data_IF_923036579483
#
_entry.id   IF_923036579483
#
_cell.length_a   1.000
_cell.length_b   1.000
_cell.length_c   1.000
_cell.angle_alpha   90.00
_cell.angle_beta   90.00
_cell.angle_gamma   90.00
#
_symmetry.space_group_name_H-M   'P 1'
#
loop_
_entity.id
_entity.type
_entity.pdbx_description
1 polymer ?
#
# COMPACT_ATOMS: atom_id res chain seq x y z
N UNK A 1 19.55 -6.41 -13.17
CA UNK A 1 19.40 -8.22 -12.81
C UNK A 1 17.54 -7.78 -12.09
N UNK A 2 16.99 -8.32 -12.29
CA UNK A 2 15.53 -7.93 -11.56
C UNK A 2 15.39 -8.80 -10.24
N UNK A 3 15.51 -7.52 -8.97
CA UNK A 3 15.31 -8.24 -7.82
C UNK A 3 14.30 -9.32 -7.31
N UNK A 4 14.76 -10.60 -6.95
CA UNK A 4 14.26 -11.68 -6.29
C UNK A 4 12.89 -11.61 -5.65
N UNK A 5 11.42 -12.27 -5.91
CA UNK A 5 10.43 -12.09 -4.71
C UNK A 5 11.04 -11.41 -3.26
N UNK A 6 12.32 -12.57 -3.08
CA UNK A 6 12.80 -12.35 -1.56
C UNK A 6 13.33 -11.87 -0.88
N UNK A 7 14.23 -10.47 -2.01
CA UNK A 7 14.71 -9.52 -1.71
C UNK A 7 13.42 -8.14 -1.66
N UNK A 8 12.58 -8.41 -3.05
CA UNK A 8 11.55 -7.03 -3.18
C UNK A 8 10.59 -7.01 -1.45
N UNK A 9 10.23 -8.40 -1.39
CA UNK A 9 9.80 -8.11 -0.21
C UNK A 9 10.61 -8.62 1.58
N UNK A 10 11.64 -8.32 1.26
CA UNK A 10 12.60 -8.78 2.84
C UNK A 10 12.57 -9.71 3.27
N UNK A 11 12.51 -10.37 2.89
CA UNK A 11 11.78 -11.93 3.73
C UNK A 11 12.70 -12.45 4.38
N UNK A 12 14.35 -12.49 3.84
CA UNK A 12 14.94 -12.62 5.21
C UNK A 12 15.25 -12.52 6.39
N UNK A 13 14.47 -11.40 6.87
CA UNK A 13 13.71 -10.94 8.47
C UNK A 13 13.34 -11.94 8.94
N UNK A 14 12.31 -13.10 8.71
CA UNK A 14 11.37 -13.03 9.23
C UNK A 14 11.89 -14.82 9.68
N UNK A 15 11.98 -15.41 10.95
CA UNK A 15 12.54 -16.58 11.66
C UNK A 15 11.78 -17.44 11.31
N UNK A 16 9.72 -17.55 11.87
CA UNK A 16 8.96 -18.69 11.56
C UNK A 16 8.56 -18.56 10.54
N UNK A 17 8.50 -19.45 9.51
CA UNK A 17 8.50 -19.01 8.01
C UNK A 17 7.80 -20.75 7.49
N UNK A 18 6.87 -20.51 7.10
CA UNK A 18 5.90 -21.53 5.92
C UNK A 18 5.74 -21.16 4.53
N UNK A 19 6.18 -21.60 3.78
CA UNK A 19 6.16 -21.94 2.39
C UNK A 19 4.95 -23.15 1.69
N UNK A 20 4.04 -22.62 1.20
CA UNK A 20 2.33 -23.39 1.14
C UNK A 20 2.34 -23.49 -0.85
N UNK A 21 2.11 -24.80 -1.06
CA UNK A 21 1.67 -24.96 -2.45
C UNK A 21 2.82 -24.30 -3.55
N UNK A 22 3.85 -24.17 -3.18
CA UNK A 22 5.05 -23.88 -4.13
C UNK A 22 4.95 -24.61 -5.56
N UNK A 23 4.71 -24.00 -6.70
CA UNK A 23 4.89 -24.87 -8.11
C UNK A 23 6.05 -25.86 -7.85
N UNK A 24 6.08 -27.04 -8.26
CA UNK A 24 7.39 -28.13 -8.65
C UNK A 24 7.97 -27.42 -9.59
N UNK A 25 9.39 -27.36 -9.20
CA UNK A 25 10.62 -27.30 -10.04
C UNK A 25 10.67 -25.28 -9.90
N UNK A 26 9.71 -24.67 -9.25
CA UNK A 26 10.06 -23.59 -8.80
C UNK A 26 11.27 -22.93 -8.36
N UNK A 27 12.01 -21.62 -8.42
CA UNK A 27 13.10 -21.83 -8.00
C UNK A 27 12.49 -20.05 -7.18
N UNK A 28 11.34 -19.67 -6.63
CA UNK A 28 10.96 -18.53 -6.17
C UNK A 28 11.11 -18.11 -4.73
N UNK A 29 11.49 -19.24 -3.99
CA UNK A 29 11.76 -19.03 -2.85
C UNK A 29 13.33 -19.66 -2.06
N UNK A 30 14.17 -20.06 -3.58
CA UNK A 30 15.71 -20.96 -3.03
C UNK A 30 16.58 -19.92 -1.88
N UNK A 31 16.22 -18.79 -1.68
CA UNK A 31 17.04 -17.67 -1.14
C UNK A 31 16.64 -18.03 0.33
N UNK A 32 15.34 -18.26 0.96
CA UNK A 32 15.06 -18.74 2.16
C UNK A 32 15.71 -19.98 2.67
N UNK A 33 16.28 -20.42 3.66
CA UNK A 33 17.23 -21.05 4.36
C UNK A 33 16.30 -22.59 4.59
N UNK A 34 15.44 -22.07 5.63
CA UNK A 34 14.59 -22.86 6.24
C UNK A 34 13.05 -22.32 6.62
N UNK A 35 11.85 -23.36 6.34
CA UNK A 35 10.91 -23.28 6.14
C UNK A 35 10.15 -24.79 6.24
N UNK A 36 8.79 -24.20 6.76
CA UNK A 36 7.62 -25.31 6.82
C UNK A 36 6.86 -25.78 5.52
N UNK A 37 6.52 -26.74 4.82
CA UNK A 37 5.74 -26.57 4.01
C UNK A 37 4.35 -26.89 3.98
N UNK A 38 4.17 -27.02 5.04
CA UNK A 38 3.03 -26.95 5.50
C UNK A 38 2.74 -26.68 7.27
N UNK A 39 1.44 -25.81 7.30
CA UNK A 39 1.33 -25.11 8.52
C UNK A 39 1.11 -25.90 9.90
N UNK A 40 1.98 -26.35 11.20
CA UNK A 40 2.02 -26.64 12.33
C UNK A 40 1.21 -25.84 13.20
N UNK A 41 0.76 -26.31 14.08
CA UNK A 41 0.10 -25.72 15.15
C UNK A 41 0.18 -24.54 16.25
N UNK A 42 1.63 -23.89 15.78
CA UNK A 42 2.24 -22.45 16.18
C UNK A 42 2.16 -21.26 15.12
N UNK A 43 2.45 -20.07 15.74
CA UNK A 43 2.33 -19.10 14.58
C UNK A 43 3.69 -18.41 13.87
N UNK A 44 3.38 -18.79 12.86
CA UNK A 44 4.35 -17.85 11.65
C UNK A 44 4.60 -16.48 11.59
N UNK A 45 5.95 -15.79 11.33
CA UNK A 45 5.89 -14.41 10.87
C UNK A 45 5.71 -14.24 9.74
N UNK A 46 6.45 -15.23 9.07
CA UNK A 46 6.26 -15.09 7.37
C UNK A 46 5.01 -16.55 7.03
N UNK A 47 4.16 -16.36 6.43
CA UNK A 47 3.93 -17.85 5.79
C UNK A 47 3.71 -16.81 4.30
N UNK A 48 4.24 -17.90 3.21
CA UNK A 48 4.17 -17.40 1.52
C UNK A 48 3.56 -18.65 0.78
N UNK A 49 2.42 -18.24 -0.22
CA UNK A 49 1.81 -19.39 -0.81
C UNK A 49 1.28 -18.80 -1.68
N UNK A 50 0.92 -20.54 -2.58
CA UNK A 50 0.53 -19.86 -4.33
C UNK A 50 -0.75 -20.23 -4.11
N UNK A 51 -1.91 -19.86 -4.99
CA UNK A 51 -3.16 -20.10 -4.93
C UNK A 51 -3.76 -19.65 -6.21
N UNK A 52 -4.01 -20.60 -7.16
CA UNK A 52 -4.87 -20.72 -8.48
C UNK A 52 -6.12 -19.92 -8.73
N UNK A 53 -6.88 -19.89 -8.15
CA UNK A 53 -8.25 -19.22 -7.95
C UNK A 53 -8.57 -18.48 -6.70
N UNK A 54 -10.24 -17.80 -6.56
CA UNK A 54 -9.88 -16.96 -5.19
C UNK A 54 -10.87 -18.23 -4.42
N UNK A 55 -11.28 -18.84 -4.85
CA UNK A 55 -11.88 -19.76 -3.43
C UNK A 55 -10.36 -20.25 -2.92
N UNK A 56 -9.72 -20.83 -3.28
CA UNK A 56 -8.32 -20.77 -3.00
C UNK A 56 -8.05 -20.09 -2.18
N UNK A 57 -7.52 -18.97 -2.47
CA UNK A 57 -7.21 -17.61 -2.22
C UNK A 57 -7.48 -17.44 -0.65
N UNK A 58 -9.34 -17.65 -0.49
CA UNK A 58 -10.37 -17.07 0.21
C UNK A 58 -10.19 -18.43 1.24
N UNK A 59 -10.27 -19.47 1.27
CA UNK A 59 -9.85 -20.62 2.48
C UNK A 59 -8.69 -20.34 2.92
N UNK A 60 -7.25 -20.37 2.21
CA UNK A 60 -6.14 -20.06 2.57
C UNK A 60 -6.08 -18.94 3.58
N UNK A 61 -7.12 -17.88 3.71
CA UNK A 61 -6.97 -16.43 4.77
C UNK A 61 -8.16 -17.13 5.82
N UNK A 62 -9.14 -17.69 5.58
CA UNK A 62 -9.93 -17.79 6.43
C UNK A 62 -9.38 -18.97 7.25
N UNK A 63 -8.24 -19.75 6.81
CA UNK A 63 -7.73 -21.21 7.63
C UNK A 63 -6.61 -19.95 8.26
N UNK A 64 -6.13 -19.39 8.08
CA UNK A 64 -4.90 -18.27 8.57
C UNK A 64 -5.78 -17.91 9.75
N UNK A 65 -6.69 -17.28 9.35
CA UNK A 65 -7.45 -16.40 10.90
C UNK A 65 -8.17 -17.26 11.66
N UNK A 66 -8.47 -18.04 11.37
CA UNK A 66 -9.27 -19.21 12.22
C UNK A 66 -8.47 -19.89 13.43
N UNK A 67 -7.61 -20.72 12.49
CA UNK A 67 -6.21 -20.86 13.88
C UNK A 67 -4.87 -19.87 14.37
N UNK A 68 -5.23 -19.04 13.98
CA UNK A 68 -4.27 -17.66 14.43
C UNK A 68 -2.88 -17.84 13.41
N UNK A 69 -2.91 -18.54 12.74
CA UNK A 69 -1.44 -18.95 12.04
C UNK A 69 -0.33 -17.54 12.14
N UNK A 70 -0.89 -16.68 12.27
CA UNK A 70 0.25 -15.40 12.23
C UNK A 70 0.85 -14.98 13.62
N UNK A 71 1.94 -14.72 13.48
CA UNK A 71 2.16 -14.23 14.61
C UNK A 71 1.90 -12.35 14.88
N UNK A 72 2.31 -11.88 16.16
CA UNK A 72 1.68 -10.41 15.89
C UNK A 72 2.84 -9.57 14.69
N UNK A 73 2.43 -8.91 13.89
CA UNK A 73 3.00 -8.42 12.69
C UNK A 73 3.04 -8.79 11.72
N UNK A 74 3.08 -10.43 12.02
CA UNK A 74 3.44 -11.11 10.63
C UNK A 74 2.52 -11.19 9.77
N UNK A 75 3.16 -11.53 8.49
CA UNK A 75 2.80 -11.53 7.36
C UNK A 75 2.24 -12.62 6.18
N UNK A 76 1.05 -12.70 5.66
CA UNK A 76 0.38 -14.04 4.56
C UNK A 76 1.24 -13.05 3.74
N UNK A 77 1.73 -13.54 2.49
CA UNK A 77 1.46 -13.47 1.09
C UNK A 77 1.17 -14.55 0.19
N UNK A 78 0.48 -14.04 -0.62
CA UNK A 78 -0.17 -14.91 -1.09
C UNK A 78 0.09 -14.81 -2.63
N UNK A 79 0.98 -15.62 -3.35
CA UNK A 79 1.10 -15.29 -4.56
C UNK A 79 -0.12 -15.82 -5.64
N UNK A 80 -0.32 -15.31 -6.69
CA UNK A 80 -1.55 -15.86 -7.64
C UNK A 80 -1.52 -14.90 -8.92
N UNK A 81 -2.12 -16.14 -9.69
CA UNK A 81 -1.44 -16.44 -11.43
C UNK A 81 -2.24 -14.79 -11.60
N UNK A 82 -2.16 -13.95 -12.05
CA UNK A 82 -2.41 -12.50 -12.88
C UNK A 82 -3.08 -12.44 -14.34
N UNK A 83 -3.97 -11.58 -14.67
CA UNK A 83 -5.09 -11.39 -15.58
C UNK A 83 -3.80 -11.70 -16.88
N UNK A 84 -3.95 -12.54 -17.95
CA UNK A 84 -2.86 -13.10 -19.01
C UNK A 84 -1.94 -13.16 -18.72
N UNK A 85 -1.71 -14.33 -17.79
CA UNK A 85 -0.39 -15.36 -17.47
C UNK A 85 -1.31 -16.57 -18.71
N UNK A 86 0.29 -17.03 -19.07
CA UNK A 86 0.19 -18.02 -20.22
C UNK A 86 0.43 -19.50 -19.36
N UNK A 87 0.27 -19.74 -18.23
CA UNK A 87 0.34 -20.81 -17.16
C UNK A 87 -0.66 -21.44 -17.00
N UNK A 88 -1.76 -21.03 -16.49
CA UNK A 88 -2.57 -21.53 -15.85
C UNK A 88 -3.65 -21.21 -16.12
N UNK A 89 -4.91 -21.69 -16.67
CA UNK A 89 -6.15 -21.41 -17.15
C UNK A 89 -7.18 -20.73 -16.22
N UNK A 90 -6.68 -20.19 -14.80
CA UNK A 90 -7.07 -19.33 -14.11
C UNK A 90 -6.28 -18.37 -14.31
N UNK A 91 -7.33 -17.24 -13.49
CA UNK A 91 -6.49 -15.78 -12.92
C UNK A 91 -7.52 -15.68 -11.67
N UNK A 92 -6.64 -14.47 -10.57
CA UNK A 92 -7.61 -13.72 -10.23
C UNK A 92 -7.55 -12.12 -10.56
N UNK A 93 -8.64 -10.96 -10.35
CA UNK A 93 -8.83 -10.11 -10.90
C UNK A 93 -8.53 -9.07 -9.88
N UNK A 94 -7.26 -7.75 -10.11
CA UNK A 94 -6.80 -7.55 -8.94
C UNK A 94 -8.04 -6.86 -7.88
N UNK A 95 -8.74 -6.32 -8.65
CA UNK A 95 -10.05 -5.67 -8.44
C UNK A 95 -11.12 -5.88 -7.49
N UNK A 96 -11.12 -7.44 -7.90
CA UNK A 96 -12.07 -8.15 -7.35
C UNK A 96 -11.52 -9.30 -5.73
N UNK A 97 -10.26 -9.07 -6.20
CA UNK A 97 -9.38 -10.14 -4.73
C UNK A 97 -9.77 -9.19 -3.01
N UNK A 98 -9.77 -8.03 -3.35
CA UNK A 98 -10.10 -8.09 -1.54
C UNK A 98 -11.16 -7.77 -1.22
N UNK A 99 -12.49 -7.58 -2.17
CA UNK A 99 -14.23 -8.35 -1.63
C UNK A 99 -13.54 -9.51 -1.46
N UNK A 100 -13.48 -10.49 -2.87
CA UNK A 100 -13.50 -11.68 -2.73
C UNK A 100 -12.95 -12.67 -1.03
N UNK A 101 -11.85 -11.97 -1.00
CA UNK A 101 -11.58 -12.30 0.86
C UNK A 101 -12.25 -11.35 2.33
N UNK A 102 -13.54 -10.65 1.58
CA UNK A 102 -14.15 -10.15 2.72
C UNK A 102 -13.88 -9.18 3.28
N UNK A 103 -12.99 -8.70 2.50
CA UNK A 103 -12.26 -6.94 2.85
C UNK A 103 -13.18 -6.15 3.23
N UNK A 104 -13.10 -5.78 4.57
CA UNK A 104 -13.86 -3.96 4.41
C UNK A 104 -12.93 -2.77 3.61
N UNK A 105 -13.51 -1.47 3.33
CA UNK A 105 -13.22 -0.36 2.69
C UNK A 105 -11.83 -0.30 3.36
N UNK A 106 -11.64 -0.29 4.96
CA UNK A 106 -10.37 -0.30 5.68
C UNK A 106 -9.15 -0.99 5.38
N UNK A 107 -9.71 -2.25 4.52
CA UNK A 107 -8.57 -3.54 4.12
C UNK A 107 -8.70 -4.62 5.42
N UNK A 108 -9.44 -4.43 6.03
CA UNK A 108 -9.12 -5.70 6.89
C UNK A 108 -10.08 -6.51 6.84
N UNK A 109 -9.90 -8.07 7.11
CA UNK A 109 -10.50 -9.28 6.43
C UNK A 109 -11.62 -9.62 7.16
N UNK A 110 -12.97 -9.79 6.96
CA UNK A 110 -13.85 -10.56 8.01
C UNK A 110 -13.92 -9.48 9.50
N UNK A 111 -13.98 -10.32 10.79
CA UNK A 111 -13.76 -9.69 12.06
C UNK A 111 -12.51 -9.74 12.61
N UNK A 112 -11.10 -10.28 11.94
CA UNK A 112 -9.77 -10.42 11.81
C UNK A 112 -9.04 -9.39 12.15
N UNK A 113 -7.48 -9.52 12.41
CA UNK A 113 -6.89 -8.22 12.76
C UNK A 113 -5.74 -8.44 11.13
N UNK A 114 -6.29 -9.36 10.36
CA UNK A 114 -5.43 -9.45 8.92
C UNK A 114 -5.72 -8.45 8.29
N UNK A 115 -4.72 -7.67 7.51
CA UNK A 115 -5.07 -6.03 6.87
C UNK A 115 -4.26 -6.39 5.55
N UNK A 116 -4.74 -5.78 4.66
CA UNK A 116 -4.14 -5.83 3.66
C UNK A 116 -3.06 -4.51 3.28
N UNK A 117 -1.95 -5.02 3.61
CA UNK A 117 -0.63 -4.15 3.36
C UNK A 117 -0.23 -3.69 1.91
N UNK A 118 -0.13 -4.68 0.93
CA UNK A 118 0.64 -4.66 -0.24
C UNK A 118 0.60 -5.45 -1.28
N UNK A 119 0.70 -5.06 -2.47
CA UNK A 119 0.81 -5.82 -3.55
C UNK A 119 2.04 -5.79 -4.35
N UNK A 120 2.94 -6.78 -4.88
CA UNK A 120 3.97 -6.88 -5.53
C UNK A 120 3.82 -7.90 -6.55
N UNK A 121 4.58 -6.96 -8.05
CA UNK A 121 4.45 -8.27 -8.74
C UNK A 121 5.43 -9.36 -9.04
N UNK A 122 5.34 -10.66 -9.09
CA UNK A 122 6.47 -11.58 -8.78
C UNK A 122 7.12 -11.57 -10.11
N UNK A 123 6.42 -12.16 -11.33
CA UNK A 123 6.93 -11.86 -12.43
C UNK A 123 5.43 -12.09 -13.65
N UNK A 124 6.08 -12.25 -14.54
CA UNK A 124 5.00 -12.51 -15.64
C UNK A 124 3.33 -13.51 -15.68
N UNK A 125 3.55 -14.53 -13.99
CA UNK A 125 2.57 -15.34 -14.25
C UNK A 125 1.74 -14.71 -13.02
N UNK A 126 2.61 -14.63 -12.29
CA UNK A 126 2.23 -14.09 -10.74
C UNK A 126 2.04 -12.63 -9.91
N UNK A 127 1.14 -12.64 -9.16
CA UNK A 127 1.08 -11.03 -8.91
C UNK A 127 1.24 -11.75 -7.10
N UNK A 128 1.89 -11.27 -5.90
CA UNK A 128 1.85 -11.37 -4.95
C UNK A 128 0.72 -10.26 -3.92
N UNK A 129 -0.05 -10.89 -3.63
CA UNK A 129 -1.06 -9.71 -2.35
C UNK A 129 0.00 -9.94 -1.15
N UNK A 130 0.01 -9.19 -0.28
CA UNK A 130 0.36 -9.32 1.57
C UNK A 130 -0.16 -8.57 2.56
N UNK A 131 -1.07 -9.73 3.00
CA UNK A 131 -2.19 -9.31 4.57
C UNK A 131 -1.24 -9.27 5.69
N UNK A 132 -1.16 -8.45 6.72
CA UNK A 132 -0.43 -8.64 7.74
C UNK A 132 -1.36 -8.49 8.75
N UNK A 133 -0.79 -9.65 9.81
CA UNK A 133 -1.26 -9.26 11.19
C UNK A 133 -1.43 -7.99 11.74
N UNK A 134 -2.02 -6.89 12.33
CA UNK A 134 -1.99 -5.63 11.93
C UNK A 134 -2.11 -6.03 14.10
N UNK A 135 -1.42 -5.82 14.81
CA UNK A 135 -1.08 -5.49 15.94
C UNK A 135 -2.02 -4.27 16.60
N UNK A 136 -2.13 -3.27 16.16
CA UNK A 136 -2.55 -2.21 16.07
C UNK A 136 -3.93 -2.66 16.41
N UNK A 137 -4.88 -3.29 15.77
CA UNK A 137 -5.82 -3.49 15.75
C UNK A 137 -7.00 -2.80 14.91
N UNK A 138 -8.38 -3.45 14.57
CA UNK A 138 -8.87 -2.39 13.81
C UNK A 138 -9.31 -1.02 13.97
N UNK A 139 -9.33 -0.91 15.47
CA UNK A 139 -9.60 0.78 16.24
C UNK A 139 -8.37 1.63 16.34
N UNK A 140 -7.14 1.22 15.73
CA UNK A 140 -6.04 2.39 15.86
C UNK A 140 -6.59 3.21 14.55
N UNK A 141 -6.48 4.52 15.41
CA UNK A 141 -7.13 5.52 13.77
C UNK A 141 -5.92 5.90 13.17
N UNK A 142 -5.72 5.52 11.83
CA UNK A 142 -3.92 5.93 10.89
C UNK A 142 -3.97 7.17 11.35
N UNK A 143 -2.89 7.15 11.74
CA UNK A 143 -2.12 8.31 11.79
C UNK A 143 -1.55 9.01 10.17
N UNK A 144 -1.99 8.60 9.36
CA UNK A 144 -1.76 9.02 8.30
C UNK A 144 -3.03 9.63 7.68
N UNK A 145 -2.15 11.42 7.41
CA UNK A 145 -3.10 12.06 6.73
C UNK A 145 -3.79 11.23 5.57
N UNK A 146 -4.87 11.95 5.11
CA UNK A 146 -5.98 11.12 4.09
C UNK A 146 -5.25 12.07 2.78
N UNK A 147 -5.37 10.99 1.70
CA UNK A 147 -4.64 11.18 0.22
C UNK A 147 -5.97 11.77 -0.46
N UNK A 148 -6.99 11.62 -0.30
CA UNK A 148 -7.69 12.67 -0.98
C UNK A 148 -8.26 13.75 -1.13
N UNK A 149 -7.88 14.58 -1.84
CA UNK A 149 -7.93 16.08 -2.43
C UNK A 149 -9.01 17.19 -1.38
N UNK A 150 -10.32 16.11 -1.53
CA UNK A 150 -11.57 17.11 -1.11
C UNK A 150 -11.58 16.65 0.16
N UNK A 151 -10.90 15.83 1.00
CA UNK A 151 -10.64 15.74 2.79
C UNK A 151 -9.76 17.38 3.08
N UNK A 152 -8.99 18.17 2.16
CA UNK A 152 -8.75 19.34 2.38
C UNK A 152 -9.14 20.97 1.53
N UNK A 153 -10.49 20.66 1.27
CA UNK A 153 -11.32 22.11 0.87
C UNK A 153 -11.51 22.87 1.95
N UNK A 154 -11.93 22.59 3.17
CA UNK A 154 -11.98 23.67 4.15
C UNK A 154 -10.62 24.19 4.36
N UNK A 155 -9.91 23.43 4.03
CA UNK A 155 -8.03 24.27 4.19
C UNK A 155 -7.65 25.16 2.95
N UNK A 156 -8.60 25.37 1.97
CA UNK A 156 -8.39 26.58 0.91
C UNK A 156 -8.27 27.79 1.69
N UNK A 157 -9.04 28.35 2.29
CA UNK A 157 -8.57 29.40 3.35
C UNK A 157 -7.67 29.80 3.94
N UNK A 158 -6.93 28.39 4.64
CA UNK A 158 -5.78 28.45 5.39
C UNK A 158 -4.75 28.93 4.33
N UNK A 159 -4.68 28.44 3.38
CA UNK A 159 -3.53 28.37 2.46
C UNK A 159 -3.66 29.74 1.58
N UNK A 160 -4.69 30.48 1.25
CA UNK A 160 -4.75 31.97 1.15
C UNK A 160 -4.52 32.85 2.56
N UNK A 161 -4.43 32.35 3.48
CA UNK A 161 -4.10 32.97 4.53
C UNK A 161 -2.55 32.97 4.52
N UNK A 162 -1.86 31.81 4.39
CA UNK A 162 -0.48 31.77 4.23
C UNK A 162 0.16 32.45 3.03
N UNK A 163 -0.87 33.02 1.98
CA UNK A 163 -0.39 33.72 0.74
C UNK A 163 -0.45 35.42 0.81
N UNK A 164 -1.53 35.28 2.46
CA UNK A 164 -1.14 37.27 2.10
C UNK A 164 -0.64 38.58 2.25
N UNK A 165 0.56 37.80 2.86
CA UNK A 165 1.89 38.84 3.10
C UNK A 165 2.37 38.59 1.68
N UNK A 166 1.91 37.71 0.60
CA UNK A 166 2.92 37.94 -0.94
C UNK A 166 1.18 38.01 -2.21
N UNK A 167 0.69 38.89 -2.06
CA UNK A 167 -0.06 39.58 -3.04
C UNK A 167 -0.28 39.08 -4.49
N UNK A 168 0.95 38.97 -5.15
CA UNK A 168 0.82 38.27 -6.43
C UNK A 168 1.26 37.14 -6.64
N UNK A 169 1.44 35.94 -5.49
CA UNK A 169 1.37 34.69 -5.13
C UNK A 169 -0.29 34.65 -5.00
N UNK A 170 -0.90 35.31 -3.80
CA UNK A 170 -2.09 34.96 -3.57
C UNK A 170 -3.43 35.10 -4.85
N UNK A 171 -2.68 36.29 -5.95
CA UNK A 171 -3.65 36.38 -6.85
C UNK A 171 -3.48 35.24 -8.07
N UNK A 172 -2.36 34.69 -8.58
CA UNK A 172 -1.70 33.60 -9.32
C UNK A 172 -2.58 31.93 -8.12
N UNK A 173 -2.74 32.21 -7.13
CA UNK A 173 -3.47 30.62 -6.49
C UNK A 173 -4.65 30.74 -6.48
N UNK A 174 -5.35 32.15 -6.07
CA UNK A 174 -6.74 32.00 -6.58
C UNK A 174 -7.71 32.06 -7.66
N UNK A 175 -6.33 32.51 -9.16
CA UNK A 175 -6.33 31.86 -10.22
C UNK A 175 -6.46 30.55 -11.09
N UNK A 176 -5.97 30.11 -9.57
CA UNK A 176 -5.76 28.16 -10.08
C UNK A 176 -7.71 27.03 -9.69
N UNK A 177 -7.31 26.64 -10.75
CA UNK A 177 -8.87 25.80 -10.87
C UNK A 177 -8.67 24.99 -9.64
N UNK A 178 -9.88 25.03 -8.97
CA UNK A 178 -10.41 24.10 -7.69
C UNK A 178 -9.79 22.84 -7.78
N UNK A 179 -9.56 22.53 -8.74
CA UNK A 179 -8.23 21.10 -8.55
C UNK A 179 -7.25 21.27 -7.73
N UNK A 180 -6.35 22.47 -8.36
CA UNK A 180 -4.84 22.48 -7.74
C UNK A 180 -4.99 22.92 -6.63
N UNK A 181 -5.88 23.88 -6.63
CA UNK A 181 -6.04 24.65 -4.97
C UNK A 181 -5.82 23.03 -4.11
N UNK A 182 -7.12 22.51 -3.75
CA UNK A 182 -7.28 21.36 -3.35
C UNK A 182 -5.91 20.66 -3.18
N UNK A 183 -5.49 20.62 -4.07
CA UNK A 183 -3.96 19.75 -4.28
C UNK A 183 -3.12 20.61 -3.27
N UNK A 184 -2.90 22.01 -3.38
CA UNK A 184 -1.89 22.82 -2.43
C UNK A 184 -1.98 22.52 -0.96
N UNK A 185 -3.65 23.05 -0.89
CA UNK A 185 -4.10 22.62 0.43
C UNK A 185 -3.71 21.19 0.99
N UNK A 186 -3.56 20.16 0.17
CA UNK A 186 -3.41 18.66 0.82
C UNK A 186 -1.76 18.44 0.64
N UNK A 187 -1.06 19.47 -0.17
CA UNK A 187 -0.23 18.77 0.18
C UNK A 187 0.53 20.20 1.47
N UNK A 188 0.23 21.26 1.50
CA UNK A 188 0.87 21.55 2.84
C UNK A 188 0.25 21.04 4.13
N UNK A 189 -0.93 21.04 4.10
CA UNK A 189 -1.53 20.50 5.31
C UNK A 189 -1.80 19.19 6.00
N UNK A 190 -1.64 18.12 4.84
CA UNK A 190 -1.13 17.08 4.92
C UNK A 190 0.03 16.77 6.13
N UNK A 191 1.02 16.92 6.07
CA UNK A 191 2.11 17.35 7.39
C UNK A 191 1.24 17.81 8.42
N UNK A 192 1.65 17.14 9.64
CA UNK A 192 0.92 16.87 11.05
C UNK A 192 2.02 18.29 11.89
N UNK A 193 3.66 18.36 11.46
CA UNK A 193 3.81 18.82 12.35
C UNK A 193 4.08 20.65 11.57
N UNK A 194 4.32 21.34 12.32
CA UNK A 194 4.29 22.94 11.48
C UNK A 194 5.41 22.93 10.69
N UNK A 195 6.52 22.75 11.31
CA UNK A 195 7.92 22.45 10.97
C UNK A 195 8.13 21.90 9.23
N UNK A 196 7.08 20.85 9.68
CA UNK A 196 6.98 20.45 8.07
C UNK A 196 5.84 21.19 7.26
N UNK A 197 4.99 21.28 7.98
CA UNK A 197 4.18 22.41 6.76
C UNK A 197 4.67 23.95 6.48
N UNK A 198 5.83 24.67 7.68
CA UNK A 198 6.48 25.61 7.13
C UNK A 198 7.36 25.72 6.38
N UNK A 199 8.47 24.29 5.92
CA UNK A 199 8.79 23.87 4.66
C UNK A 199 8.06 23.43 3.63
N UNK A 200 6.96 23.67 3.61
CA UNK A 200 6.24 23.06 2.23
C UNK A 200 5.21 24.37 2.20
N UNK A 201 5.36 25.24 3.03
CA UNK A 201 4.85 26.46 2.46
C UNK A 201 5.38 27.29 1.48
N UNK A 202 7.18 27.48 2.11
CA UNK A 202 8.00 28.26 1.08
C UNK A 202 8.10 27.57 0.18
N UNK A 203 8.16 26.02 -0.34
CA UNK A 203 8.06 25.32 -1.40
C UNK A 203 7.22 25.89 -2.11
N UNK A 204 6.03 25.75 -2.00
CA UNK A 204 4.54 26.93 -2.67
C UNK A 204 4.99 27.64 -3.19
N UNK A 205 5.13 29.04 -2.14
CA UNK A 205 5.84 29.94 -2.77
C UNK A 205 6.52 30.13 -3.77
N UNK A 206 7.67 29.40 -3.74
CA UNK A 206 8.88 29.09 -5.08
C UNK A 206 8.12 28.61 -6.12
N UNK A 207 7.69 27.69 -6.28
CA UNK A 207 7.36 26.85 -7.53
C UNK A 207 5.72 27.71 -8.07
N UNK A 208 5.00 28.24 -7.35
CA UNK A 208 3.92 29.42 -7.94
C UNK A 208 4.73 30.28 -8.34
N UNK A 209 5.73 31.03 -7.58
CA UNK A 209 6.79 32.01 -8.16
C UNK A 209 7.52 31.52 -9.46
N UNK A 210 7.89 30.47 -9.67
CA UNK A 210 8.63 29.81 -10.63
C UNK A 210 6.90 30.02 -12.18
N UNK A 211 6.02 30.15 -11.87
CA UNK A 211 4.98 29.51 -12.77
C UNK A 211 3.95 28.60 -13.16
N UNK A 212 4.50 27.57 -11.91
CA UNK A 212 3.37 26.14 -12.07
C UNK A 212 2.75 25.95 -11.16
N UNK A 213 1.35 25.23 -11.86
CA UNK A 213 0.05 25.42 -10.91
C UNK A 213 0.29 24.29 -10.19
N UNK A 214 1.23 23.34 -10.47
CA UNK A 214 1.25 22.24 -9.31
C UNK A 214 2.89 21.96 -8.64
N UNK A 215 2.71 21.10 -8.02
CA UNK A 215 4.25 20.74 -7.18
C UNK A 215 4.69 19.64 -8.39
N UNK A 216 3.67 18.58 -9.03
CA UNK A 216 3.51 17.46 -10.09
C UNK A 216 4.35 18.38 -11.54
N UNK A 217 3.79 19.42 -11.72
CA UNK A 217 4.29 20.17 -13.27
C UNK A 217 5.68 20.68 -13.14
N UNK A 218 6.33 21.46 -11.69
CA UNK A 218 7.70 21.73 -11.53
C UNK A 218 8.63 20.39 -11.60
N UNK A 219 8.06 19.72 -11.09
CA UNK A 219 8.91 17.82 -10.70
C UNK A 219 9.39 17.57 -11.74
N UNK A 220 8.19 17.86 -13.10
CA UNK A 220 8.28 17.26 -13.93
C UNK A 220 9.38 17.56 -14.95
N UNK A 221 9.71 19.41 -15.06
CA UNK A 221 10.33 20.32 -15.73
C UNK A 221 11.64 19.98 -15.09
N UNK A 222 11.83 19.78 -13.96
CA UNK A 222 13.69 19.76 -13.20
C UNK A 222 13.85 18.61 -13.35
N UNK A 223 13.11 17.50 -13.92
CA UNK A 223 13.66 16.02 -14.25
C UNK A 223 13.92 15.65 -16.05
#
# INVERSE_FOLDING_TARGET
MAKSIVEKLNLHKYDQVAVLNQPEGSGYLVELADYDTTLKEHGYDLIFAFVLDLESLKELVDRVIEHQHLNKNGYLFAAYPKKGNKVYPTYIHRDDLLDGIGSDESGYVGTSNIKFARMVGLDDVFTVVGLKEDAGGRNQTSSQSSQRVDDYISLIPSVEKDLEDTPELLAIYQSLTPGYRKDWARYVYSAKQEETRAKRREEMKMILQAGYKSRELYRKDQA
#
